data_IF_774390854468
#
_entry.id   IF_774390854468
#
_cell.length_a   1.000
_cell.length_b   1.000
_cell.length_c   1.000
_cell.angle_alpha   90.00
_cell.angle_beta   90.00
_cell.angle_gamma   90.00
#
_symmetry.space_group_name_H-M   'P 1'
#
loop_
_entity.id
_entity.type
_entity.pdbx_description
1 polymer ?
#
# COMPACT_ATOMS: atom_id res chain seq x y z
N UNK A 1 29.94 55.64 7.42
CA UNK A 1 28.98 54.69 8.94
C UNK A 1 27.37 54.67 8.50
N UNK A 2 26.73 56.07 8.06
CA UNK A 2 25.24 55.77 8.33
C UNK A 2 24.66 55.25 7.02
N UNK A 3 25.29 55.15 5.81
CA UNK A 3 24.74 54.85 4.49
C UNK A 3 24.47 53.18 4.37
N UNK A 4 26.10 52.53 5.29
CA UNK A 4 26.29 51.23 5.65
C UNK A 4 25.07 50.52 6.14
N UNK A 5 24.79 51.39 7.79
CA UNK A 5 23.34 51.10 8.79
C UNK A 5 21.96 51.29 7.87
N UNK A 6 21.51 52.14 7.33
CA UNK A 6 20.73 52.03 6.47
C UNK A 6 20.02 51.36 5.56
N UNK A 7 21.32 50.78 4.96
CA UNK A 7 21.27 49.35 4.10
C UNK A 7 20.85 47.97 4.64
N UNK A 8 21.72 48.18 5.68
CA UNK A 8 21.60 46.75 6.65
C UNK A 8 20.42 46.90 7.11
N UNK A 9 19.59 47.99 7.80
CA UNK A 9 18.26 48.08 8.22
C UNK A 9 17.42 47.72 6.81
N UNK A 10 17.31 47.64 6.00
CA UNK A 10 16.54 47.19 4.73
C UNK A 10 16.93 46.13 4.93
N UNK A 11 17.76 45.63 4.58
CA UNK A 11 18.09 44.05 4.01
C UNK A 11 17.18 43.23 5.35
N UNK A 12 17.45 43.79 6.43
CA UNK A 12 17.06 42.82 7.96
C UNK A 12 15.52 42.88 7.83
N UNK A 13 14.77 44.17 7.10
CA UNK A 13 13.47 44.37 7.16
C UNK A 13 13.02 43.19 6.15
N UNK A 14 13.70 43.48 5.30
CA UNK A 14 13.28 41.94 3.76
C UNK A 14 13.94 40.78 4.51
N UNK A 15 14.64 40.57 4.99
CA UNK A 15 14.77 39.61 5.33
C UNK A 15 13.42 38.81 6.76
N UNK A 16 13.16 39.53 7.80
CA UNK A 16 12.50 39.50 8.51
C UNK A 16 10.79 38.86 7.44
N UNK A 17 10.31 39.63 6.67
CA UNK A 17 9.34 39.70 5.28
C UNK A 17 9.40 37.87 4.82
N UNK A 18 10.55 37.66 4.33
CA UNK A 18 10.89 36.37 3.49
C UNK A 18 10.94 35.43 4.55
N UNK A 19 11.55 35.79 5.76
CA UNK A 19 11.28 34.43 6.64
C UNK A 19 9.97 34.26 7.55
N UNK A 20 8.99 35.37 7.67
CA UNK A 20 7.52 35.06 8.09
C UNK A 20 6.84 34.67 6.69
N UNK A 21 6.57 34.57 5.56
CA UNK A 21 6.10 34.26 4.44
C UNK A 21 6.82 32.70 4.59
N UNK A 22 8.11 32.34 4.16
CA UNK A 22 8.30 30.51 4.34
C UNK A 22 7.75 30.07 5.26
N UNK A 23 7.96 30.52 6.75
CA UNK A 23 6.62 29.92 7.82
C UNK A 23 5.73 29.81 7.55
N UNK A 24 5.01 30.70 6.70
CA UNK A 24 3.30 30.82 6.93
C UNK A 24 3.54 29.58 5.94
N UNK A 25 4.32 29.36 5.22
CA UNK A 25 4.50 29.06 3.71
C UNK A 25 4.24 27.08 4.34
N UNK A 26 5.05 26.67 5.20
CA UNK A 26 5.44 25.46 5.69
C UNK A 26 4.44 25.19 7.00
N UNK A 27 3.75 26.12 7.45
CA UNK A 27 3.15 25.70 8.24
C UNK A 27 1.72 25.28 7.29
N UNK A 28 1.28 25.79 6.31
CA UNK A 28 0.19 25.50 5.12
C UNK A 28 0.48 23.67 4.98
N UNK A 29 1.58 23.99 4.07
CA UNK A 29 2.12 22.90 3.96
C UNK A 29 2.45 21.35 4.73
N UNK A 30 2.52 21.37 6.04
CA UNK A 30 2.53 20.99 7.06
C UNK A 30 0.68 20.49 7.43
N UNK A 31 0.09 21.63 7.38
CA UNK A 31 -1.26 21.55 7.45
C UNK A 31 -1.92 19.98 6.48
N UNK A 32 -1.24 20.42 5.19
CA UNK A 32 -2.41 19.27 4.24
C UNK A 32 -1.55 18.11 4.46
N UNK A 33 0.17 18.57 4.53
CA UNK A 33 0.52 17.20 4.89
C UNK A 33 -0.13 16.26 5.57
N UNK A 34 -0.61 16.74 6.41
CA UNK A 34 -1.01 16.18 7.91
C UNK A 34 -2.33 15.44 7.68
N UNK A 35 -2.90 16.14 6.67
CA UNK A 35 -4.71 16.05 6.14
C UNK A 35 -4.78 14.91 5.37
N UNK A 36 -3.47 15.08 4.56
CA UNK A 36 -2.75 13.69 3.36
C UNK A 36 -3.12 12.16 4.23
N UNK A 37 -1.99 12.96 5.44
CA UNK A 37 -1.52 11.42 6.36
C UNK A 37 -2.72 10.91 6.96
N UNK A 38 -3.73 11.40 7.03
CA UNK A 38 -4.83 11.08 7.64
C UNK A 38 -5.51 9.66 7.49
N UNK A 39 -5.37 9.31 9.09
CA UNK A 39 -5.84 7.15 8.68
C UNK A 39 -6.98 6.88 8.27
N UNK A 40 -7.09 6.27 7.39
CA UNK A 40 -8.57 5.92 6.65
C UNK A 40 -9.12 5.11 7.75
N UNK A 41 -10.57 5.14 7.93
CA UNK A 41 -11.49 4.63 8.08
C UNK A 41 -11.35 3.20 8.77
N UNK A 42 -10.81 2.55 7.72
CA UNK A 42 -10.80 1.44 7.22
C UNK A 42 -9.73 0.72 7.53
N UNK A 43 -8.54 1.84 7.63
CA UNK A 43 -7.47 1.42 7.64
C UNK A 43 -6.83 0.20 9.01
N UNK A 44 -5.73 -0.94 8.32
CA UNK A 44 -5.79 -2.27 8.87
C UNK A 44 -4.84 -1.51 10.54
N UNK A 45 -4.77 -2.06 11.42
CA UNK A 45 -3.73 -2.00 12.25
C UNK A 45 -2.24 -2.38 11.87
N UNK A 46 -2.55 -3.50 10.98
CA UNK A 46 -1.13 -3.33 10.46
C UNK A 46 -0.40 -2.96 9.58
N UNK A 47 -1.06 -1.85 9.26
CA UNK A 47 -0.83 -0.68 8.28
C UNK A 47 -0.07 0.49 9.03
N UNK A 48 -1.02 0.75 10.40
CA UNK A 48 -0.94 1.86 11.21
C UNK A 48 0.48 2.03 11.19
N UNK A 49 0.84 3.06 10.59
CA UNK A 49 2.77 3.67 11.47
C UNK A 49 3.96 3.34 10.46
N UNK A 50 3.13 2.55 9.55
CA UNK A 50 4.49 2.75 8.49
C UNK A 50 4.66 3.68 7.99
N UNK A 51 6.35 3.92 8.05
CA UNK A 51 6.97 5.69 7.88
C UNK A 51 7.38 5.36 6.41
N UNK A 52 7.83 4.32 6.01
CA UNK A 52 8.38 4.24 4.66
C UNK A 52 7.83 3.77 3.83
N UNK A 53 8.09 3.56 2.24
CA UNK A 53 7.63 2.77 1.11
C UNK A 53 8.18 1.19 1.16
N UNK A 54 8.77 1.36 1.57
CA UNK A 54 9.62 0.01 1.89
C UNK A 54 8.75 -1.30 2.90
N UNK A 55 8.77 -0.28 4.07
CA UNK A 55 7.57 -1.26 4.72
C UNK A 55 6.28 -1.50 4.72
N UNK A 56 5.51 -0.61 3.25
CA UNK A 56 4.51 -0.66 3.21
C UNK A 56 4.64 -1.91 1.90
N UNK A 57 5.98 -2.16 0.92
CA UNK A 57 6.18 -3.01 0.21
C UNK A 57 5.91 -3.70 0.72
N UNK A 58 6.74 -4.11 1.87
CA UNK A 58 6.89 -5.57 2.77
C UNK A 58 5.56 -6.29 3.18
N UNK A 59 4.84 -5.28 3.75
CA UNK A 59 3.17 -5.72 4.61
C UNK A 59 2.55 -6.11 3.09
N UNK A 60 2.60 -5.62 2.06
CA UNK A 60 1.91 -6.04 0.52
C UNK A 60 2.51 -7.40 -0.03
N UNK A 61 4.03 -7.64 -0.03
CA UNK A 61 4.47 -8.59 0.05
C UNK A 61 3.78 -10.34 1.08
N UNK A 62 3.83 -9.95 1.95
CA UNK A 62 3.41 -10.64 3.17
C UNK A 62 1.76 -10.56 2.81
N UNK A 63 1.06 -9.99 2.43
CA UNK A 63 -0.11 -10.10 2.56
C UNK A 63 -0.71 -11.22 1.34
N UNK A 64 0.26 -11.06 0.07
CA UNK A 64 0.25 -12.30 -0.80
C UNK A 64 0.48 -13.01 -0.77
N UNK A 65 1.65 -13.49 0.06
CA UNK A 65 2.06 -14.82 -0.07
C UNK A 65 1.09 -15.21 1.17
N UNK A 66 0.56 -14.80 1.83
CA UNK A 66 -0.57 -15.53 2.66
C UNK A 66 -1.89 -15.60 2.48
N UNK A 67 -2.68 -14.37 1.34
CA UNK A 67 -3.45 -14.94 0.55
C UNK A 67 -3.38 -16.27 -0.37
N UNK A 68 -2.25 -16.21 -1.40
CA UNK A 68 -2.07 -17.43 -1.85
C UNK A 68 -1.89 -18.50 -0.84
N UNK A 69 -0.97 -18.67 -0.09
CA UNK A 69 -1.25 -20.13 0.59
C UNK A 69 -2.66 -20.55 1.24
N UNK A 70 -3.24 -19.36 1.53
CA UNK A 70 -4.86 -19.84 1.89
C UNK A 70 -5.35 -20.48 1.08
N UNK A 71 -5.79 -19.65 -0.69
CA UNK A 71 -6.36 -20.10 -1.52
C UNK A 71 -5.21 -21.59 -2.05
N UNK A 72 -4.45 -22.25 -1.90
CA UNK A 72 -3.60 -23.47 -2.17
C UNK A 72 -3.85 -24.50 -1.33
N UNK A 73 -4.22 -24.15 0.13
CA UNK A 73 -4.71 -24.43 0.92
C UNK A 73 -6.25 -25.32 1.37
N UNK A 74 -6.73 -23.73 0.73
CA UNK A 74 -8.42 -24.06 0.61
C UNK A 74 -8.92 -25.08 -0.64
N UNK A 75 -8.34 -24.75 -1.78
CA UNK A 75 -8.12 -26.04 -3.06
C UNK A 75 -7.89 -27.50 -2.60
N UNK A 76 -6.75 -27.61 -1.88
CA UNK A 76 -6.18 -28.58 -1.97
C UNK A 76 -6.84 -30.14 -0.47
N UNK A 77 -7.87 -28.83 0.01
CA UNK A 77 -9.08 -29.71 1.03
C UNK A 77 -10.03 -29.65 0.26
N UNK A 78 -10.54 -28.67 -0.83
CA UNK A 78 -11.43 -29.16 -1.65
C UNK A 78 -11.20 -30.19 -2.47
N UNK A 79 -10.28 -30.21 -2.92
CA UNK A 79 -9.75 -32.13 -3.92
C UNK A 79 -10.24 -32.99 -2.67
N UNK A 80 -9.58 -32.90 -1.62
CA UNK A 80 -10.40 -34.16 -0.96
C UNK A 80 -11.23 -34.42 -0.64
N UNK A 81 -12.02 -33.51 -0.38
CA UNK A 81 -13.39 -33.35 0.29
C UNK A 81 -14.38 -34.03 -0.86
N UNK A 82 -13.54 -33.79 -2.78
CA UNK A 82 -14.26 -34.29 -3.65
C UNK A 82 -14.25 -35.60 -3.36
N UNK A 83 -12.79 -36.22 -3.39
CA UNK A 83 -12.24 -37.52 -3.69
C UNK A 83 -13.52 -38.42 -2.89
N UNK A 84 -13.40 -37.96 -1.41
CA UNK A 84 -14.31 -38.50 -0.30
C UNK A 84 -15.97 -38.92 -0.59
N UNK A 85 -16.32 -37.19 -1.10
CA UNK A 85 -17.67 -37.75 -1.86
C UNK A 85 -17.83 -38.35 -3.06
N UNK A 86 -17.16 -38.62 -3.76
CA UNK A 86 -17.11 -39.34 -5.05
C UNK A 86 -16.29 -40.52 -4.91
N UNK A 87 -16.46 -41.01 -3.68
CA UNK A 87 -16.41 -42.44 -3.42
C UNK A 87 -16.28 -43.22 -5.14
N UNK A 88 -15.20 -43.94 -5.59
CA UNK A 88 -15.57 -44.79 -6.85
C UNK A 88 -14.92 -44.02 -8.30
N UNK A 89 -15.01 -42.98 -8.25
CA UNK A 89 -13.95 -42.23 -9.11
C UNK A 89 -12.41 -41.30 -9.00
N UNK A 90 -11.62 -41.56 -9.93
CA UNK A 90 -10.63 -40.97 -10.00
C UNK A 90 -10.40 -39.89 -10.44
N UNK A 91 -10.22 -38.68 -9.65
CA UNK A 91 -10.00 -36.86 -10.29
C UNK A 91 -8.75 -36.48 -10.37
N UNK A 92 -8.75 -36.65 -11.67
CA UNK A 92 -7.46 -35.90 -12.26
C UNK A 92 -7.22 -34.08 -12.05
N UNK A 93 -6.50 -34.20 -10.90
CA UNK A 93 -6.46 -32.48 -10.80
C UNK A 93 -5.06 -31.75 -11.72
N UNK A 94 -4.38 -32.52 -12.31
CA UNK A 94 -3.13 -32.02 -13.16
C UNK A 94 -3.87 -30.74 -14.19
N UNK A 95 -2.97 -30.30 -14.33
CA UNK A 95 -3.68 -28.66 -15.15
C UNK A 95 -4.39 -27.86 -14.64
N UNK A 96 -5.11 -28.13 -13.16
CA UNK A 96 -6.11 -27.45 -12.63
C UNK A 96 -5.16 -26.00 -12.04
N UNK A 97 -5.46 -25.00 -11.91
CA UNK A 97 -4.57 -24.05 -11.37
C UNK A 97 -5.52 -22.63 -11.34
N UNK A 98 -5.29 -21.98 -10.02
CA UNK A 98 -6.18 -20.62 -9.63
C UNK A 98 -6.75 -19.64 -10.81
N UNK A 99 -5.22 -19.68 -11.83
CA UNK A 99 -5.14 -18.87 -13.05
C UNK A 99 -5.93 -19.63 -14.13
N UNK A 100 -6.77 -21.04 -14.45
CA UNK A 100 -7.23 -21.50 -15.40
C UNK A 100 -8.62 -21.20 -15.07
N UNK A 101 -9.46 -21.57 -16.30
CA UNK A 101 -10.79 -21.38 -16.36
C UNK A 101 -11.05 -22.90 -17.72
N UNK A 102 -12.38 -22.83 -17.41
CA UNK A 102 -12.73 -24.11 -18.58
C UNK A 102 -13.51 -23.30 -19.24
N UNK A 103 -13.66 -23.24 -20.86
CA UNK A 103 -14.14 -22.82 -21.93
C UNK A 103 -14.02 -24.60 -22.79
N UNK A 104 -15.78 -24.28 -23.14
CA UNK A 104 -16.03 -25.95 -24.11
C UNK A 104 -15.45 -27.36 -23.37
N UNK A 105 -15.42 -27.52 -21.92
CA UNK A 105 -14.97 -28.30 -21.89
C UNK A 105 -13.32 -28.77 -21.77
N UNK A 106 -12.68 -27.46 -22.10
CA UNK A 106 -10.80 -27.94 -21.85
C UNK A 106 -10.83 -26.30 -20.96
N UNK A 107 -9.68 -27.01 -20.27
CA UNK A 107 -8.65 -26.26 -19.66
C UNK A 107 -7.87 -25.24 -20.05
N UNK A 108 -8.21 -23.94 -19.87
CA UNK A 108 -7.44 -22.64 -20.66
C UNK A 108 -6.31 -21.89 -19.96
N UNK A 109 -5.60 -21.18 -19.96
CA UNK A 109 -5.14 -20.04 -19.49
C UNK A 109 -6.17 -18.91 -20.37
N UNK A 110 -6.72 -17.74 -19.27
CA UNK A 110 -7.84 -17.17 -19.72
C UNK A 110 -7.28 -15.96 -20.52
#
# INVERSE_FOLDING_TARGET
MQVALGKAQKELEELKFSSAEEKKNMEEEIGDLKSAMAPAVDELETTRGLTTRAELVGVIRSLGEKVLGGIMYGFDNAVVQLKVANSGLELNTNGIWVLRKVENGQIVIP
#
